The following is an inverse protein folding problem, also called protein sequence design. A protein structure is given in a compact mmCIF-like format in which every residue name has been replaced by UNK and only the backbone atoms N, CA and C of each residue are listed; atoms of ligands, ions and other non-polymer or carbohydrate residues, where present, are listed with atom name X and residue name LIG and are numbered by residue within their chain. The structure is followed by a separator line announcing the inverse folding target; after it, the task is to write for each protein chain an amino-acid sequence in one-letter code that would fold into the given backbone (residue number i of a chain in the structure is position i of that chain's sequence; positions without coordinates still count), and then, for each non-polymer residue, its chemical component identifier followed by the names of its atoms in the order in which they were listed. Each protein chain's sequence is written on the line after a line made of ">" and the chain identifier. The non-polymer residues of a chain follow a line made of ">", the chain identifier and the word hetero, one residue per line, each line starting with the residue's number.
data_IF_128810560116
#
_entry.id   IF_128810560116
#
_cell.length_a   1.000
_cell.length_b   1.000
_cell.length_c   1.000
_cell.angle_alpha   90.00
_cell.angle_beta   90.00
_cell.angle_gamma   90.00
#
_symmetry.space_group_name_H-M   'P 1'
#
loop_
_entity.id
_entity.type
_entity.pdbx_description
1 polymer ?
#
# COMPACT_ATOMS: atom_id res chain seq x y z
N UNK A 1 -52.20 70.89 -61.79
CA UNK A 1 -52.80 69.14 -61.34
C UNK A 1 -51.16 68.33 -60.71
N UNK A 2 -49.89 69.13 -61.01
CA UNK A 2 -48.88 68.69 -60.79
C UNK A 2 -48.53 68.38 -59.20
N UNK A 3 -49.23 69.02 -58.44
CA UNK A 3 -48.55 69.22 -56.97
C UNK A 3 -49.14 67.92 -55.96
N UNK A 4 -50.54 67.43 -56.31
CA UNK A 4 -51.21 66.42 -55.59
C UNK A 4 -50.37 64.81 -55.78
N UNK A 5 -50.00 64.29 -57.12
CA UNK A 5 -49.77 63.52 -57.32
C UNK A 5 -48.24 62.97 -56.52
N UNK A 6 -47.46 64.59 -56.04
CA UNK A 6 -46.22 63.96 -55.51
C UNK A 6 -45.96 63.96 -54.30
N UNK A 7 -47.13 64.57 -53.71
CA UNK A 7 -47.47 64.00 -51.97
C UNK A 7 -47.67 62.66 -51.58
N UNK A 8 -48.56 62.31 -52.41
CA UNK A 8 -49.42 60.87 -52.13
C UNK A 8 -47.98 59.54 -52.90
N UNK A 9 -47.33 60.06 -53.59
CA UNK A 9 -46.04 59.40 -53.96
C UNK A 9 -45.14 58.63 -52.60
N UNK A 10 -45.12 59.93 -51.71
CA UNK A 10 -43.78 60.10 -51.01
C UNK A 10 -44.33 59.45 -49.06
N UNK A 11 -45.40 59.90 -48.99
CA UNK A 11 -46.11 59.07 -47.85
C UNK A 11 -46.08 57.40 -48.29
N UNK A 12 -46.86 56.56 -49.30
CA UNK A 12 -46.93 55.34 -49.80
C UNK A 12 -45.05 54.71 -49.56
N UNK A 13 -44.03 55.24 -50.48
CA UNK A 13 -43.07 55.02 -50.06
C UNK A 13 -42.30 55.05 -48.24
N UNK A 14 -42.52 55.70 -47.83
CA UNK A 14 -42.29 56.06 -46.46
C UNK A 14 -42.93 55.20 -45.50
N UNK A 15 -44.20 54.39 -45.60
CA UNK A 15 -44.79 53.31 -44.52
C UNK A 15 -44.47 52.09 -45.21
N UNK A 16 -44.14 51.82 -46.30
CA UNK A 16 -43.36 50.70 -46.88
C UNK A 16 -42.33 50.32 -46.10
N UNK A 17 -41.17 51.24 -46.48
CA UNK A 17 -39.92 51.36 -45.57
C UNK A 17 -39.83 50.99 -43.92
N UNK A 18 -40.91 51.71 -43.56
CA UNK A 18 -40.93 51.53 -41.84
C UNK A 18 -41.55 49.61 -42.08
N UNK A 19 -42.40 49.52 -42.53
CA UNK A 19 -42.93 48.16 -42.18
C UNK A 19 -42.21 47.41 -42.29
N UNK A 20 -41.15 47.25 -44.04
CA UNK A 20 -40.28 46.65 -43.75
C UNK A 20 -38.90 46.46 -42.90
N UNK A 21 -38.77 46.98 -42.32
CA UNK A 21 -38.16 48.14 -40.98
C UNK A 21 -38.30 46.86 -39.66
N UNK A 22 -39.43 47.05 -39.44
CA UNK A 22 -40.40 46.14 -38.59
C UNK A 22 -40.28 44.74 -38.69
N UNK A 23 -41.20 44.23 -40.48
CA UNK A 23 -40.25 43.08 -40.25
C UNK A 23 -39.60 42.26 -40.63
N UNK A 24 -38.34 43.06 -40.45
CA UNK A 24 -36.85 42.47 -40.65
C UNK A 24 -36.60 42.87 -38.92
N UNK A 25 -37.20 43.46 -37.90
CA UNK A 25 -36.74 43.51 -36.42
C UNK A 25 -37.41 42.22 -36.27
N UNK A 26 -38.55 41.87 -36.54
CA UNK A 26 -39.14 40.41 -35.75
C UNK A 26 -38.37 39.45 -36.26
N UNK A 27 -38.34 39.61 -37.58
CA UNK A 27 -37.43 38.33 -38.02
C UNK A 27 -36.20 38.33 -37.21
N UNK A 28 -34.98 39.43 -36.70
CA UNK A 28 -34.27 39.14 -36.15
C UNK A 28 -34.79 38.58 -34.46
N UNK A 29 -35.82 38.82 -34.28
CA UNK A 29 -35.95 38.09 -32.90
C UNK A 29 -36.14 37.13 -33.09
N UNK A 30 -36.95 36.88 -33.90
CA UNK A 30 -37.99 35.61 -34.16
C UNK A 30 -36.04 34.22 -34.40
N UNK A 31 -34.93 34.74 -35.05
CA UNK A 31 -33.69 34.11 -35.32
C UNK A 31 -32.97 34.44 -33.54
N UNK A 32 -32.93 35.01 -32.98
CA UNK A 32 -32.85 35.30 -31.45
C UNK A 32 -33.55 33.95 -30.84
N UNK A 33 -34.32 34.02 -30.80
CA UNK A 33 -35.56 33.17 -29.66
C UNK A 33 -35.32 31.75 -29.98
N UNK A 34 -35.04 31.67 -31.72
CA UNK A 34 -34.44 29.86 -31.98
C UNK A 34 -33.22 29.89 -31.76
N UNK A 35 -32.13 30.81 -31.95
CA UNK A 35 -30.80 30.56 -30.77
C UNK A 35 -30.86 30.22 -29.00
N UNK A 36 -31.54 31.23 -28.66
CA UNK A 36 -31.87 30.72 -27.21
C UNK A 36 -32.54 29.56 -26.69
N UNK A 37 -33.41 29.20 -27.82
CA UNK A 37 -33.97 27.96 -27.51
C UNK A 37 -33.04 26.91 -27.65
N UNK A 38 -32.42 26.63 -28.50
CA UNK A 38 -31.23 25.53 -28.88
C UNK A 38 -30.39 25.56 -28.27
N UNK A 39 -29.71 26.81 -27.34
CA UNK A 39 -28.94 26.78 -26.49
C UNK A 39 -29.26 26.67 -25.36
N UNK A 40 -30.51 26.19 -24.48
CA UNK A 40 -31.10 26.24 -23.34
C UNK A 40 -31.18 24.47 -23.68
N UNK A 41 -31.42 23.87 -24.51
CA UNK A 41 -31.59 22.54 -25.15
C UNK A 41 -30.36 22.03 -25.15
N UNK A 42 -29.50 22.42 -25.74
CA UNK A 42 -27.62 22.12 -25.72
C UNK A 42 -27.36 21.95 -24.39
N UNK A 43 -27.18 23.27 -23.60
CA UNK A 43 -26.30 23.45 -22.40
C UNK A 43 -27.41 22.96 -20.82
N UNK A 44 -28.24 22.39 -21.09
CA UNK A 44 -28.99 22.36 -19.75
C UNK A 44 -28.91 23.44 -18.90
N UNK A 45 -28.97 24.26 -18.93
CA UNK A 45 -28.68 25.64 -18.07
C UNK A 45 -29.54 25.75 -17.34
N UNK A 46 -29.66 25.29 -15.82
CA UNK A 46 -30.51 25.89 -14.46
C UNK A 46 -31.16 24.81 -14.30
N UNK A 47 -31.34 23.33 -15.02
CA UNK A 47 -32.60 22.34 -15.52
C UNK A 47 -34.01 22.70 -16.60
N UNK A 48 -33.94 24.00 -16.64
CA UNK A 48 -35.15 24.36 -17.62
C UNK A 48 -35.53 23.52 -18.97
N UNK A 49 -34.64 22.80 -19.46
CA UNK A 49 -34.87 21.59 -20.52
C UNK A 49 -36.22 21.50 -20.26
N UNK A 50 -36.70 20.29 -19.79
CA UNK A 50 -37.86 19.65 -18.98
C UNK A 50 -38.63 21.13 -19.19
N UNK A 51 -39.15 22.26 -18.52
CA UNK A 51 -39.96 23.15 -18.78
C UNK A 51 -40.04 24.03 -19.94
N UNK A 52 -39.16 23.85 -20.69
CA UNK A 52 -39.71 24.50 -22.04
C UNK A 52 -39.44 23.36 -23.11
N UNK A 53 -38.94 22.51 -23.28
CA UNK A 53 -40.10 20.70 -23.39
C UNK A 53 -41.79 21.07 -23.46
N UNK A 54 -42.07 20.79 -22.07
CA UNK A 54 -43.45 21.00 -21.78
C UNK A 54 -44.23 21.89 -22.17
N UNK A 55 -44.02 23.30 -22.54
CA UNK A 55 -44.20 24.61 -23.09
C UNK A 55 -44.06 24.50 -24.44
N UNK A 56 -43.70 24.15 -24.86
CA UNK A 56 -43.29 23.93 -26.79
C UNK A 56 -44.07 22.67 -27.16
N UNK A 57 -44.04 21.46 -26.25
CA UNK A 57 -45.28 20.60 -26.02
C UNK A 57 -46.70 21.32 -26.49
N UNK A 58 -47.48 22.06 -25.52
CA UNK A 58 -48.37 22.73 -25.15
C UNK A 58 -48.80 23.51 -26.38
N UNK A 59 -48.13 23.97 -27.25
CA UNK A 59 -48.29 24.49 -28.68
C UNK A 59 -48.80 23.81 -29.70
N UNK A 60 -49.86 23.80 -30.30
CA UNK A 60 -50.78 23.23 -30.76
C UNK A 60 -49.63 22.35 -32.55
N UNK A 61 -48.87 23.55 -32.88
CA UNK A 61 -48.51 23.72 -34.26
C UNK A 61 -47.10 22.31 -33.60
N UNK A 62 -46.86 22.59 -32.76
CA UNK A 62 -44.99 22.18 -32.62
C UNK A 62 -45.69 20.70 -31.63
N UNK A 63 -46.45 20.59 -30.88
CA UNK A 63 -47.22 19.21 -30.01
C UNK A 63 -47.01 17.88 -30.72
N UNK A 64 -47.42 18.08 -32.19
CA UNK A 64 -46.89 16.41 -32.82
C UNK A 64 -45.90 16.37 -33.61
N UNK A 65 -45.06 17.15 -33.33
CA UNK A 65 -43.39 17.30 -34.00
C UNK A 65 -42.37 16.69 -32.92
N UNK A 66 -42.73 16.98 -31.81
CA UNK A 66 -41.86 17.04 -30.23
C UNK A 66 -42.07 15.73 -29.42
N UNK A 67 -43.09 14.59 -29.89
CA UNK A 67 -43.19 13.39 -29.61
C UNK A 67 -42.91 12.41 -30.11
N UNK A 68 -41.66 12.48 -30.37
CA UNK A 68 -40.97 11.16 -29.60
C UNK A 68 -39.48 11.65 -28.59
N UNK A 69 -39.27 12.43 -28.16
CA UNK A 69 -37.91 12.95 -27.40
C UNK A 69 -37.81 12.68 -25.84
N UNK A 70 -38.99 12.57 -25.85
CA UNK A 70 -39.15 12.37 -24.40
C UNK A 70 -39.25 11.00 -24.13
N UNK A 71 -38.11 10.25 -24.03
CA UNK A 71 -38.48 8.89 -23.75
C UNK A 71 -37.97 9.07 -22.24
N UNK A 72 -39.39 9.92 -21.80
CA UNK A 72 -39.95 9.31 -19.88
C UNK A 72 -39.84 7.80 -19.83
N UNK A 73 -38.43 7.45 -18.92
CA UNK A 73 -37.92 6.21 -18.93
C UNK A 73 -39.44 6.19 -17.60
N UNK A 74 -40.07 5.23 -17.62
CA UNK A 74 -41.61 4.59 -16.79
C UNK A 74 -40.92 5.03 -15.02
N UNK A 75 -41.40 5.46 -13.80
CA UNK A 75 -41.21 5.57 -12.81
C UNK A 75 -40.19 3.42 -12.13
N UNK A 76 -41.54 2.64 -13.20
CA UNK A 76 -40.51 1.59 -12.94
C UNK A 76 -38.99 0.93 -13.70
N UNK A 77 -38.58 1.67 -14.83
CA UNK A 77 -37.94 1.34 -15.33
C UNK A 77 -36.42 1.62 -14.74
N UNK A 78 -36.94 3.09 -14.40
CA UNK A 78 -35.69 3.86 -12.71
C UNK A 78 -35.05 3.26 -11.65
N UNK A 79 -36.38 2.79 -11.30
CA UNK A 79 -36.56 1.60 -10.25
C UNK A 79 -35.51 0.33 -10.64
N UNK A 80 -35.70 -0.56 -11.60
CA UNK A 80 -35.67 -1.63 -11.97
C UNK A 80 -33.63 -1.19 -12.23
N UNK A 81 -33.33 0.01 -13.18
CA UNK A 81 -31.83 0.33 -13.43
C UNK A 81 -31.25 0.85 -11.60
N UNK A 82 -31.78 1.45 -10.67
CA UNK A 82 -31.34 1.52 -9.32
C UNK A 82 -31.10 0.30 -8.57
N UNK A 83 -32.10 -0.84 -8.78
CA UNK A 83 -31.91 -2.30 -8.13
C UNK A 83 -30.47 -2.38 -8.77
N UNK A 84 -30.30 -2.72 -10.56
CA UNK A 84 -29.59 -3.25 -10.94
C UNK A 84 -27.76 -2.95 -10.81
N UNK A 85 -27.78 -1.19 -10.15
CA UNK A 85 -26.54 -0.78 -10.06
C UNK A 85 -26.33 -1.00 -8.23
N UNK A 86 -27.44 -1.26 -7.65
CA UNK A 86 -27.30 -1.92 -6.60
C UNK A 86 -26.71 -3.02 -6.22
N UNK A 87 -27.17 -3.92 -6.99
CA UNK A 87 -26.79 -5.48 -7.23
C UNK A 87 -25.13 -5.47 -7.84
N UNK A 88 -24.87 -4.73 -8.97
CA UNK A 88 -23.49 -4.54 -9.42
C UNK A 88 -22.59 -4.15 -8.13
N UNK A 89 -22.80 -3.13 -7.47
CA UNK A 89 -22.46 -2.50 -6.44
C UNK A 89 -21.87 -3.24 -5.32
N UNK A 90 -23.25 -4.16 -5.12
CA UNK A 90 -22.95 -5.53 -4.46
C UNK A 90 -22.20 -6.48 -4.07
N UNK A 91 -22.05 -6.55 -5.82
CA UNK A 91 -21.59 -7.89 -6.42
C UNK A 91 -19.79 -7.38 -6.33
N UNK A 92 -19.58 -6.01 -6.47
CA UNK A 92 -18.15 -5.70 -6.22
C UNK A 92 -17.47 -5.58 -5.01
N UNK A 93 -18.18 -5.29 -4.02
CA UNK A 93 -17.95 -5.61 -2.53
C UNK A 93 -17.99 -6.34 -2.45
N UNK A 94 -18.44 -7.77 -2.82
CA UNK A 94 -18.77 -9.09 -2.63
C UNK A 94 -17.15 -9.95 -2.63
N UNK A 95 -16.88 -9.24 -4.28
CA UNK A 95 -15.52 -10.08 -4.93
C UNK A 95 -14.24 -9.05 -4.02
N UNK A 96 -14.77 -7.96 -3.35
CA UNK A 96 -13.40 -7.12 -2.68
C UNK A 96 -13.59 -7.61 -1.32
N UNK A 97 -14.35 -8.04 -0.68
CA UNK A 97 -13.90 -8.67 0.56
C UNK A 97 -13.41 -10.70 0.50
N UNK A 98 -13.70 -10.95 -0.67
CA UNK A 98 -13.67 -11.92 -1.04
C UNK A 98 -11.42 -12.27 -1.02
N UNK A 99 -11.31 -11.20 -1.68
CA UNK A 99 -10.18 -11.07 -2.20
C UNK A 99 -9.56 -10.79 -0.47
N UNK A 100 -9.89 -9.88 0.35
CA UNK A 100 -9.19 -9.28 1.51
C UNK A 100 -9.44 -10.63 2.67
N UNK A 101 -10.21 -11.19 2.20
CA UNK A 101 -10.60 -12.61 3.27
C UNK A 101 -9.01 -13.28 2.67
N UNK A 102 -9.03 -13.69 1.39
CA UNK A 102 -7.66 -14.83 0.93
C UNK A 102 -6.68 -14.08 1.21
N UNK A 103 -6.19 -12.85 1.09
CA UNK A 103 -4.99 -11.49 1.44
C UNK A 103 -4.66 -11.66 2.83
N UNK A 104 -5.25 -11.82 4.04
CA UNK A 104 -5.81 -12.33 5.55
C UNK A 104 -5.46 -13.60 5.87
N UNK A 105 -6.03 -14.67 5.12
CA UNK A 105 -5.40 -15.76 5.21
C UNK A 105 -4.18 -16.38 4.94
N UNK A 106 -3.70 -15.82 4.10
CA UNK A 106 -2.28 -15.52 3.04
C UNK A 106 -1.59 -15.00 4.13
N UNK A 107 -1.75 -13.98 4.73
CA UNK A 107 -0.86 -13.34 5.64
C UNK A 107 -0.61 -14.12 7.36
N UNK A 108 -2.28 -14.63 7.73
CA UNK A 108 -1.92 -15.61 8.57
C UNK A 108 -1.49 -16.34 9.04
N UNK A 109 -1.17 -17.24 7.43
CA UNK A 109 -0.39 -18.49 7.42
C UNK A 109 1.27 -18.22 7.48
N UNK A 110 1.27 -17.13 6.40
CA UNK A 110 2.67 -16.52 6.71
C UNK A 110 3.08 -16.34 7.97
N UNK A 111 2.67 -15.41 8.79
CA UNK A 111 2.60 -15.24 10.27
C UNK A 111 2.83 -16.61 11.42
N UNK A 112 1.85 -17.25 10.77
CA UNK A 112 2.68 -18.76 11.91
C UNK A 112 3.52 -19.51 11.07
N UNK A 113 4.14 -19.47 9.79
CA UNK A 113 5.07 -19.96 9.55
C UNK A 113 6.30 -19.36 10.35
N UNK A 114 6.28 -18.08 10.19
CA UNK A 114 7.14 -16.95 10.80
C UNK A 114 7.07 -17.14 12.37
N UNK A 115 6.31 -17.29 13.25
CA UNK A 115 6.27 -17.75 14.57
C UNK A 115 6.64 -19.05 14.88
N UNK A 116 6.40 -19.94 14.23
CA UNK A 116 6.87 -21.50 14.07
C UNK A 116 8.46 -21.05 13.90
N UNK A 117 9.24 -21.26 12.92
CA UNK A 117 10.48 -20.28 12.47
C UNK A 117 11.30 -19.46 13.80
N UNK A 118 10.61 -18.24 14.07
CA UNK A 118 11.39 -17.81 15.16
C UNK A 118 11.07 -18.79 16.92
N UNK A 119 10.05 -19.42 16.87
CA UNK A 119 10.36 -20.14 18.18
C UNK A 119 11.16 -21.27 18.10
N UNK A 120 11.72 -21.88 17.25
CA UNK A 120 12.63 -23.15 16.41
C UNK A 120 14.08 -22.45 17.12
N UNK A 121 13.92 -21.17 16.13
CA UNK A 121 15.27 -20.20 16.42
C UNK A 121 15.75 -20.13 17.89
N UNK A 122 14.67 -19.95 18.53
CA UNK A 122 14.56 -19.11 20.10
C UNK A 122 15.22 -20.48 20.70
N UNK A 123 14.89 -21.75 20.80
CA UNK A 123 14.79 -23.06 21.42
C UNK A 123 16.78 -23.45 20.91
N UNK A 124 16.74 -23.41 19.78
CA UNK A 124 18.66 -23.61 19.58
C UNK A 124 19.05 -23.17 19.98
N UNK A 125 18.59 -21.38 20.07
CA UNK A 125 20.12 -20.25 20.86
C UNK A 125 19.93 -20.57 22.30
N UNK A 126 18.67 -21.06 23.11
CA UNK A 126 18.78 -21.42 24.48
C UNK A 126 19.28 -22.75 24.59
N UNK A 127 18.91 -23.94 23.65
CA UNK A 127 19.87 -25.14 24.09
C UNK A 127 21.33 -24.13 23.79
N UNK A 128 21.76 -23.75 22.50
CA UNK A 128 23.09 -23.59 22.34
C UNK A 128 23.81 -22.39 23.48
N UNK A 129 23.21 -21.55 24.30
CA UNK A 129 23.66 -20.82 25.53
C UNK A 129 23.66 -21.87 26.94
N UNK A 130 22.82 -22.58 26.92
CA UNK A 130 23.01 -23.68 28.39
C UNK A 130 24.33 -24.28 27.65
N UNK A 131 24.21 -25.05 26.99
CA UNK A 131 25.43 -25.82 26.36
C UNK A 131 26.87 -24.73 26.65
N UNK A 132 26.75 -24.18 26.45
CA UNK A 132 28.12 -22.72 26.58
C UNK A 132 28.20 -22.42 27.92
N UNK A 133 27.27 -21.91 28.46
CA UNK A 133 27.09 -21.91 29.96
C UNK A 133 27.24 -22.81 30.32
N UNK A 134 27.45 -24.07 30.45
CA UNK A 134 27.58 -25.34 31.44
C UNK A 134 29.00 -25.74 30.90
N UNK A 135 29.69 -25.39 29.95
CA UNK A 135 30.98 -25.65 29.24
C UNK A 135 31.93 -24.65 29.62
N UNK A 136 31.60 -23.35 30.20
CA UNK A 136 32.13 -22.30 30.75
C UNK A 136 32.26 -22.04 32.40
N UNK A 137 31.26 -23.08 32.80
CA UNK A 137 30.92 -23.25 34.82
C UNK A 137 31.82 -24.19 34.83
N UNK A 138 32.09 -25.54 33.58
CA UNK A 138 32.35 -26.74 33.94
C UNK A 138 34.46 -26.19 33.82
N UNK A 139 34.77 -25.53 32.93
CA UNK A 139 36.29 -25.03 32.82
C UNK A 139 36.20 -24.14 34.06
N UNK A 140 35.76 -23.48 34.31
CA UNK A 140 35.98 -22.32 35.79
C UNK A 140 36.15 -23.17 36.84
N UNK A 141 35.01 -24.17 36.98
CA UNK A 141 35.75 -24.96 38.21
C UNK A 141 37.09 -25.91 38.08
N UNK A 142 36.98 -26.34 36.94
CA UNK A 142 38.27 -27.11 36.45
C UNK A 142 39.40 -26.19 36.94
N UNK A 143 39.77 -25.18 36.44
CA UNK A 143 40.46 -23.87 36.58
C UNK A 143 41.10 -23.89 38.59
N UNK A 144 39.53 -23.25 39.38
CA UNK A 144 39.34 -23.09 40.52
C UNK A 144 40.02 -24.47 41.56
N UNK A 145 39.75 -26.04 40.77
CA UNK A 145 40.64 -26.60 41.66
C UNK A 145 42.15 -26.73 41.19
N UNK A 146 42.40 -27.01 40.15
CA UNK A 146 43.85 -27.08 39.97
C UNK A 146 45.12 -25.98 40.11
N UNK A 147 44.03 -24.20 40.51
CA UNK A 147 44.78 -23.39 40.84
C UNK A 147 44.86 -23.65 42.63
N UNK A 148 44.30 -23.79 42.97
CA UNK A 148 44.21 -24.62 44.64
C UNK A 148 45.40 -25.58 44.62
N UNK A 149 45.86 -26.13 43.80
CA UNK A 149 46.56 -27.80 44.04
C UNK A 149 48.10 -26.98 43.40
N UNK A 150 49.35 -27.82 43.75
CA UNK A 150 50.31 -27.87 43.56
C UNK A 150 50.75 -27.40 42.01
N UNK A 151 51.63 -26.56 41.46
CA UNK A 151 51.61 -27.19 40.17
C UNK A 151 52.25 -28.18 39.69
N UNK A 152 53.40 -29.13 40.42
CA UNK A 152 53.66 -29.90 40.12
C UNK A 152 52.25 -31.53 39.80
N UNK A 153 51.62 -31.68 40.66
CA UNK A 153 50.95 -32.09 40.84
C UNK A 153 49.57 -32.11 38.97
N UNK A 154 48.88 -30.34 39.25
CA UNK A 154 48.47 -30.04 38.02
C UNK A 154 49.17 -30.29 36.68
N UNK A 155 50.29 -30.23 36.48
CA UNK A 155 51.18 -30.81 35.44
C UNK A 155 50.60 -32.16 34.85
N UNK A 156 51.08 -32.99 36.15
CA UNK A 156 50.62 -34.77 35.74
C UNK A 156 49.14 -34.73 35.40
N UNK A 157 48.39 -33.92 35.73
CA UNK A 157 46.76 -34.06 35.46
C UNK A 157 46.50 -33.85 34.09
N UNK A 158 46.89 -32.50 33.41
CA UNK A 158 46.83 -31.92 32.27
C UNK A 158 47.34 -32.41 31.57
N UNK A 159 48.81 -33.19 31.43
CA UNK A 159 49.32 -34.18 30.78
C UNK A 159 48.84 -35.22 30.06
N UNK A 160 47.87 -35.53 31.18
CA UNK A 160 46.90 -36.62 30.71
C UNK A 160 45.65 -36.78 30.06
N UNK A 161 45.12 -35.91 30.13
CA UNK A 161 44.32 -35.28 29.46
C UNK A 161 44.26 -35.21 28.38
N UNK A 162 42.98 -36.30 27.60
CA UNK A 162 42.88 -36.53 26.24
C UNK A 162 42.72 -35.35 25.00
N UNK A 163 42.03 -34.46 25.41
CA UNK A 163 41.82 -33.11 24.90
C UNK A 163 42.43 -31.83 24.74
N UNK A 164 43.62 -31.74 24.24
CA UNK A 164 44.96 -30.63 24.17
C UNK A 164 43.79 -28.62 24.32
N UNK A 165 42.52 -29.28 23.41
CA UNK A 165 41.67 -28.03 23.45
C UNK A 165 41.02 -27.42 24.50
N UNK A 166 40.88 -28.50 26.08
CA UNK A 166 40.60 -28.17 26.99
C UNK A 166 41.53 -27.83 27.97
N UNK A 167 42.59 -28.38 27.91
CA UNK A 167 43.92 -28.17 28.59
C UNK A 167 44.13 -26.16 28.26
N UNK A 168 44.71 -25.97 26.96
CA UNK A 168 44.70 -24.59 26.58
C UNK A 168 43.25 -23.83 27.27
N UNK A 169 42.10 -24.28 27.24
CA UNK A 169 41.27 -23.45 27.81
C UNK A 169 41.44 -23.66 29.22
N UNK A 170 41.64 -24.11 30.07
CA UNK A 170 41.92 -23.87 31.45
C UNK A 170 43.02 -22.86 31.63
N UNK A 171 44.33 -23.53 31.06
CA UNK A 171 45.66 -22.49 31.30
C UNK A 171 45.35 -21.05 30.68
N UNK A 172 44.47 -20.83 29.51
CA UNK A 172 44.31 -19.54 29.31
C UNK A 172 43.24 -18.59 30.40
N UNK A 173 42.53 -19.64 31.02
CA UNK A 173 41.44 -18.91 32.51
C UNK A 173 42.32 -19.16 33.36
N UNK A 174 43.17 -19.70 33.95
CA UNK A 174 43.76 -19.43 35.06
C UNK A 174 44.54 -18.01 35.62
N UNK A 175 44.93 -17.83 36.41
CA UNK A 175 46.11 -17.07 36.78
C UNK A 175 47.33 -17.11 36.28
N UNK A 176 47.55 -15.78 35.80
CA UNK A 176 49.52 -15.98 34.75
C UNK A 176 50.52 -16.85 34.80
N UNK A 177 50.31 -16.48 36.53
CA UNK A 177 51.80 -17.12 37.50
C UNK A 177 51.48 -18.61 37.32
N UNK A 178 50.14 -18.72 37.93
CA UNK A 178 50.03 -20.25 38.14
C UNK A 178 49.94 -20.87 36.72
N UNK A 179 49.39 -20.54 35.78
CA UNK A 179 49.81 -20.97 34.25
C UNK A 179 51.11 -21.01 33.86
N UNK A 180 51.80 -20.07 33.88
CA UNK A 180 53.47 -20.11 33.85
C UNK A 180 54.33 -21.63 34.71
N UNK A 181 53.94 -20.94 35.88
CA UNK A 181 54.30 -22.61 37.09
C UNK A 181 54.35 -23.66 36.64
N UNK A 182 53.15 -24.31 35.67
CA UNK A 182 52.93 -25.37 35.28
C UNK A 182 53.53 -25.75 34.14
N UNK A 183 53.77 -24.74 32.73
CA UNK A 183 54.18 -24.66 31.46
C UNK A 183 55.73 -24.49 31.92
N UNK A 184 56.15 -24.17 32.74
CA UNK A 184 57.63 -24.77 33.38
C UNK A 184 57.83 -26.08 33.45
N UNK A 185 56.76 -26.47 34.17
CA UNK A 185 56.83 -27.76 34.57
C UNK A 185 56.61 -29.18 33.63
N UNK A 186 55.85 -28.46 32.86
CA UNK A 186 55.28 -29.19 31.45
C UNK A 186 56.84 -29.77 30.87
N UNK A 187 56.59 -31.10 29.76
CA UNK A 187 57.29 -30.93 28.96
C UNK A 187 57.58 -29.99 27.50
N UNK A 188 58.70 -29.41 27.00
CA UNK A 188 59.35 -28.44 26.50
C UNK A 188 58.22 -28.72 24.99
N UNK A 189 57.83 -29.52 24.38
CA UNK A 189 57.52 -29.90 23.05
C UNK A 189 56.06 -29.79 23.64
N UNK A 190 55.73 -30.27 24.24
CA UNK A 190 54.03 -29.85 24.51
C UNK A 190 53.78 -28.46 25.36
N UNK A 191 54.89 -27.49 26.00
CA UNK A 191 54.47 -26.58 26.36
C UNK A 191 54.86 -25.32 25.53
N UNK A 192 55.44 -25.36 24.48
CA UNK A 192 55.84 -24.82 23.17
C UNK A 192 54.57 -24.94 22.13
N UNK A 193 53.87 -26.09 21.96
CA UNK A 193 52.42 -26.23 21.42
C UNK A 193 51.65 -25.59 21.74
N UNK A 194 51.17 -25.81 23.11
CA UNK A 194 50.43 -25.08 24.38
C UNK A 194 50.29 -23.11 24.39
N UNK A 195 51.50 -22.99 24.12
CA UNK A 195 51.70 -21.35 23.88
C UNK A 195 51.10 -20.95 22.64
N UNK A 196 51.94 -21.69 21.89
CA UNK A 196 51.54 -21.23 20.20
C UNK A 196 49.66 -21.36 20.19
N UNK A 197 49.31 -22.38 20.70
CA UNK A 197 47.88 -22.05 20.17
C UNK A 197 46.99 -20.87 21.37
N UNK A 198 47.57 -20.79 22.65
CA UNK A 198 47.19 -19.55 23.07
C UNK A 198 47.23 -18.03 23.06
N UNK A 199 48.48 -18.31 21.97
CA UNK A 199 48.57 -16.31 21.22
C UNK A 199 48.03 -16.64 20.39
N UNK A 200 47.11 -17.64 19.39
CA UNK A 200 46.46 -17.47 18.13
C UNK A 200 44.89 -17.14 18.34
N UNK A 201 45.01 -16.52 18.37
CA UNK A 201 42.89 -15.95 18.14
C UNK A 201 42.28 -16.95 17.77
N UNK A 202 41.40 -17.72 18.24
CA UNK A 202 40.92 -18.65 17.65
C UNK A 202 39.77 -18.03 16.46
N UNK A 203 40.21 -18.57 15.47
CA UNK A 203 39.10 -17.96 14.00
C UNK A 203 37.79 -18.59 13.86
N UNK A 204 36.84 -17.62 14.61
CA UNK A 204 35.27 -18.24 14.42
C UNK A 204 35.04 -18.62 13.00
N UNK A 205 35.35 -19.19 12.19
CA UNK A 205 35.02 -19.87 11.40
C UNK A 205 33.18 -20.87 11.49
#
# INVERSE_FOLDING_TARGET
>A
MQQVDKKKNLETKKSKIWLQNLLLVMIILFLLAIIAIGGILFFNIGGAKPALLNHLATWPLLGNVIKPLAIEKTPEEIQLEMIELQKRDLEIKSKQLDEKEKELEEKEKALIDKEESLKEKENQLNETLERLNNKLSSVREQVEYLEKMESSKAVQILSNMESKDTVIQILRNMKKEKSSSILMLMDPIQAAQILEEISAPKSIN
#
